data_IF_760050227802
#
_entry.id   IF_760050227802
#
_cell.length_a   1.000
_cell.length_b   1.000
_cell.length_c   1.000
_cell.angle_alpha   90.00
_cell.angle_beta   90.00
_cell.angle_gamma   90.00
#
_symmetry.space_group_name_H-M   'P 1'
#
loop_
_entity.id
_entity.type
_entity.pdbx_description
1 polymer ?
#
# COMPACT_ATOMS: atom_id res chain seq x y z
N UNK A 1 1.97 13.64 9.99
CA UNK A 1 2.37 13.86 8.50
C UNK A 1 0.89 12.81 7.89
N UNK A 2 0.67 13.21 6.88
CA UNK A 2 -0.73 12.43 5.89
C UNK A 2 -0.10 11.74 4.79
N UNK A 3 -0.13 10.91 4.79
CA UNK A 3 0.06 9.82 3.38
C UNK A 3 -1.07 10.16 2.18
N UNK A 4 -0.32 10.42 1.36
CA UNK A 4 -0.83 10.55 0.31
C UNK A 4 -1.01 9.70 -0.44
N UNK A 5 -2.52 9.55 -1.83
CA UNK A 5 -2.13 8.27 -2.99
C UNK A 5 -1.41 7.84 -3.21
N UNK A 6 -1.14 9.28 -4.24
CA UNK A 6 0.08 9.69 -4.79
C UNK A 6 1.39 8.88 -4.60
N UNK A 7 1.75 9.28 -2.86
CA UNK A 7 3.46 9.10 -2.55
C UNK A 7 3.40 7.13 -2.29
N UNK A 8 2.03 6.40 -2.08
CA UNK A 8 2.17 5.10 -1.71
C UNK A 8 2.12 4.46 -3.16
N UNK A 9 1.39 5.38 -4.06
CA UNK A 9 1.22 4.81 -5.80
C UNK A 9 2.97 5.05 -6.28
N UNK A 10 3.50 6.27 -6.00
CA UNK A 10 4.98 5.75 -6.45
C UNK A 10 5.67 4.88 -6.11
N UNK A 11 5.73 4.91 -4.59
CA UNK A 11 6.26 3.73 -3.77
C UNK A 11 6.31 2.19 -4.47
N UNK A 12 4.93 1.89 -4.94
CA UNK A 12 4.60 1.11 -5.44
C UNK A 12 5.05 0.60 -6.84
N UNK A 13 4.78 1.33 -7.62
CA UNK A 13 4.93 1.73 -8.77
C UNK A 13 6.32 1.38 -9.28
N UNK A 14 7.31 2.11 -8.58
CA UNK A 14 8.60 1.94 -8.74
C UNK A 14 9.47 0.76 -8.22
N UNK A 15 8.76 0.44 -7.09
CA UNK A 15 9.22 -1.25 -6.51
C UNK A 15 8.25 -2.70 -7.54
N UNK A 16 7.50 -2.28 -7.88
CA UNK A 16 6.34 -3.60 -8.41
C UNK A 16 6.16 -3.28 -9.98
N UNK A 17 6.67 -2.25 -10.49
CA UNK A 17 6.54 -1.98 -12.07
C UNK A 17 5.22 -1.83 -12.65
N UNK A 18 4.07 -1.35 -11.59
CA UNK A 18 2.90 -1.09 -11.68
C UNK A 18 2.81 0.28 -12.24
N UNK A 19 1.51 0.45 -13.06
CA UNK A 19 1.51 1.94 -13.38
C UNK A 19 0.58 2.62 -12.66
N UNK A 20 0.80 3.65 -12.03
CA UNK A 20 0.36 4.70 -10.84
C UNK A 20 -1.73 4.79 -11.61
N UNK A 21 -1.78 4.83 -12.51
CA UNK A 21 -3.44 4.78 -13.08
C UNK A 21 -4.22 3.80 -12.88
N UNK A 22 -3.21 2.49 -12.35
CA UNK A 22 -3.99 1.53 -11.78
C UNK A 22 -4.21 1.70 -10.60
N UNK A 23 -3.37 2.35 -9.74
CA UNK A 23 -3.40 2.09 -8.26
C UNK A 23 -4.40 3.43 -7.74
N UNK A 24 -5.70 2.76 -7.75
CA UNK A 24 -6.67 3.76 -7.44
C UNK A 24 -7.04 3.33 -5.97
N UNK A 25 -7.69 4.19 -5.05
CA UNK A 25 -7.97 3.36 -3.98
C UNK A 25 -9.45 2.77 -4.19
N UNK A 26 -9.68 2.38 -5.33
CA UNK A 26 -10.99 1.60 -4.95
C UNK A 26 -10.67 0.04 -5.78
N UNK A 27 -8.83 0.09 -5.81
CA UNK A 27 -8.41 -0.83 -6.83
C UNK A 27 -8.07 -2.09 -6.10
N UNK A 28 -8.39 -3.59 -5.89
CA UNK A 28 -8.25 -4.22 -5.14
C UNK A 28 -6.47 -4.81 -5.33
N UNK A 29 -6.26 -4.90 -3.97
CA UNK A 29 -4.18 -5.62 -3.78
C UNK A 29 -3.77 -6.61 -4.60
N UNK A 30 -5.01 -7.30 -4.32
CA UNK A 30 -4.84 -8.73 -6.08
C UNK A 30 -4.65 -8.40 -7.44
N UNK A 31 -6.22 -7.72 -7.53
CA UNK A 31 -6.13 -6.96 -9.10
C UNK A 31 -4.67 -6.32 -9.44
N UNK A 32 -4.08 -5.35 -8.61
CA UNK A 32 -2.58 -4.95 -9.37
C UNK A 32 -1.61 -5.76 -8.86
N UNK A 33 -1.87 -7.46 -8.73
CA UNK A 33 -0.91 -8.07 -8.33
C UNK A 33 -0.16 -8.43 -7.26
N UNK A 34 -0.28 -7.83 -6.08
CA UNK A 34 0.07 -7.90 -4.87
C UNK A 34 -0.72 -9.61 -4.22
N UNK A 35 0.33 -10.44 -4.24
CA UNK A 35 0.07 -11.53 -3.27
C UNK A 35 0.63 -10.88 -1.89
N UNK A 36 -0.19 -12.23 -1.13
CA UNK A 36 0.28 -12.26 0.60
C UNK A 36 1.72 -11.24 0.88
N UNK A 37 2.77 -12.37 0.03
CA UNK A 37 4.19 -12.03 0.07
C UNK A 37 4.50 -10.06 -0.38
N UNK A 38 3.97 -9.77 -1.52
CA UNK A 38 4.28 -8.60 -2.14
C UNK A 38 3.36 -7.71 -0.96
N UNK A 39 2.37 -7.89 -0.22
CA UNK A 39 2.01 -7.24 0.77
C UNK A 39 2.89 -6.85 1.95
N UNK A 40 3.21 -8.36 2.29
CA UNK A 40 4.78 -7.60 3.44
C UNK A 40 5.90 -6.81 2.54
N UNK A 41 6.30 -6.97 1.71
CA UNK A 41 7.27 -5.95 1.14
C UNK A 41 6.64 -4.88 0.80
N UNK A 42 5.38 -4.72 1.28
CA UNK A 42 5.11 -3.10 0.39
C UNK A 42 4.92 -2.67 2.07
N UNK A 43 4.62 -3.36 3.35
CA UNK A 43 5.13 -3.01 4.44
C UNK A 43 6.07 -2.12 4.91
N UNK A 44 6.81 -3.40 4.76
CA UNK A 44 8.27 -2.73 4.59
C UNK A 44 8.52 -1.49 3.69
N UNK A 45 8.35 -1.56 2.04
CA UNK A 45 8.76 -0.38 1.95
C UNK A 45 8.07 1.03 2.31
N UNK A 46 6.72 0.79 2.50
CA UNK A 46 5.94 2.15 3.23
C UNK A 46 7.15 2.58 4.62
N UNK A 47 7.17 1.74 5.26
CA UNK A 47 7.87 1.50 6.53
C UNK A 47 9.40 2.43 6.47
N UNK A 48 9.99 1.92 5.54
CA UNK A 48 11.25 2.82 4.92
C UNK A 48 11.53 4.13 4.28
N UNK A 49 10.23 4.10 3.49
CA UNK A 49 9.87 5.11 2.67
C UNK A 49 8.79 6.26 3.44
N UNK A 50 8.16 5.80 3.73
CA UNK A 50 7.74 6.90 3.90
C UNK A 50 7.44 7.12 6.32
N UNK A 51 7.94 6.14 6.85
CA UNK A 51 7.75 5.92 8.16
C UNK A 51 7.05 5.34 8.82
N UNK A 52 5.92 4.60 7.93
CA UNK A 52 4.46 4.11 8.13
C UNK A 52 4.88 2.18 8.86
N UNK A 53 4.38 2.43 10.05
CA UNK A 53 4.30 0.80 10.88
C UNK A 53 3.11 0.37 10.14
N UNK A 54 3.16 -0.89 9.25
CA UNK A 54 1.43 -1.94 9.18
C UNK A 54 2.42 -2.99 9.88
N UNK A 55 1.16 -3.46 10.40
CA UNK A 55 1.64 -4.52 10.80
C UNK A 55 0.83 -5.62 9.92
N UNK A 56 1.44 -6.68 10.05
CA UNK A 56 1.09 -8.51 8.90
C UNK A 56 -0.47 -8.38 8.72
N UNK A 57 -1.18 -8.49 10.20
CA UNK A 57 -2.52 -8.79 10.88
C UNK A 57 -3.00 -7.64 9.71
N UNK A 58 -3.03 -6.40 10.26
CA UNK A 58 -3.50 -5.05 9.23
C UNK A 58 -3.04 -5.06 7.93
N UNK A 59 -2.63 -5.80 7.61
CA UNK A 59 -2.08 -5.91 5.84
C UNK A 59 -3.16 -7.12 5.12
N UNK A 60 -3.50 -7.76 6.24
CA UNK A 60 -4.46 -9.32 6.20
C UNK A 60 -5.65 -8.64 5.98
N UNK A 61 -5.89 -8.01 6.81
CA UNK A 61 -7.44 -7.36 6.63
C UNK A 61 -7.74 -6.16 5.82
N UNK A 62 -7.04 -5.62 4.97
CA UNK A 62 -7.26 -4.75 3.87
C UNK A 62 -7.14 -5.41 2.62
N UNK A 63 -7.95 -5.15 1.45
CA UNK A 63 -7.96 -6.12 0.22
C UNK A 63 -7.70 -4.95 -0.48
N UNK A 64 -7.96 -3.72 -0.20
CA UNK A 64 -7.45 -2.21 -1.15
C UNK A 64 -6.52 -1.33 -0.99
N UNK A 65 -5.99 -0.37 -1.93
CA UNK A 65 -5.26 1.07 -2.05
C UNK A 65 -5.81 1.48 -0.89
N UNK A 66 -7.01 1.54 -1.02
CA UNK A 66 -7.82 2.70 -0.01
C UNK A 66 -7.40 2.51 1.30
N UNK A 67 -7.65 1.48 1.65
CA UNK A 67 -7.73 0.47 3.04
C UNK A 67 -6.40 0.72 3.68
N UNK A 68 -5.23 0.35 2.84
CA UNK A 68 -3.87 0.52 2.83
C UNK A 68 -3.35 1.88 2.87
N UNK A 69 -4.17 2.88 2.50
CA UNK A 69 -4.22 4.67 2.73
C UNK A 69 -4.49 4.89 4.27
N UNK A 70 -5.79 4.64 4.41
CA UNK A 70 -6.36 4.25 6.35
C UNK A 70 -5.64 4.03 6.88
N UNK A 71 -5.22 2.37 7.07
CA UNK A 71 -3.61 2.43 7.88
C UNK A 71 -2.91 3.41 7.91
N UNK A 72 -1.91 3.67 6.67
CA UNK A 72 -0.77 4.69 6.67
C UNK A 72 -0.99 5.71 7.32
N UNK A 73 -2.35 6.37 7.33
CA UNK A 73 -2.88 7.21 7.89
C UNK A 73 -2.82 7.45 9.26
N UNK A 74 -2.90 6.09 10.20
CA UNK A 74 -3.44 5.97 11.65
C UNK A 74 -5.03 6.12 11.79
N UNK A 75 -5.52 6.04 10.18
CA UNK A 75 -7.34 6.02 10.99
C UNK A 75 -7.27 4.46 10.51
N UNK A 76 -7.47 3.87 11.44
CA UNK A 76 -7.60 2.34 12.32
C UNK A 76 -8.57 2.68 13.43
#
# INVERSE_FOLDING_TARGET
MTVSNEAIAQAIAARFNIEESRIVPEASLEDLGFDSLSQVDLAQLLRKKLGVQISDAQLSEVATVGDVLALANGKA
#
